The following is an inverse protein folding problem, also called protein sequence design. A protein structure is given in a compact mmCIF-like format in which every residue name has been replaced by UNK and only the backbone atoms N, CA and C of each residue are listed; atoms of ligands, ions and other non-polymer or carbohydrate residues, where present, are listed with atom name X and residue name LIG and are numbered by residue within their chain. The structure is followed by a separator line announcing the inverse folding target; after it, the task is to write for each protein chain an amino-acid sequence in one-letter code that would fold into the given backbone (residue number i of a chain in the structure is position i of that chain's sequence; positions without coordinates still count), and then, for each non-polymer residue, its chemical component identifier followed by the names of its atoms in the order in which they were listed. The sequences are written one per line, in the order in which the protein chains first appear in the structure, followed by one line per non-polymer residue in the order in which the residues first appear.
data_IF_888690589784
#
_entry.id   IF_888690589784
#
_cell.length_a   1.000
_cell.length_b   1.000
_cell.length_c   1.000
_cell.angle_alpha   90.00
_cell.angle_beta   90.00
_cell.angle_gamma   90.00
#
_symmetry.space_group_name_H-M   'P 1'
#
loop_
_entity.id
_entity.type
_entity.pdbx_description
1 polymer ?
#
# COMPACT_ATOMS: atom_id res chain seq x y z
N UNK A 1 9.04 -5.19 25.05
CA UNK A 1 8.82 -3.50 25.07
C UNK A 1 7.45 -3.49 24.79
N UNK A 2 6.63 -3.49 25.85
CA UNK A 2 5.20 -3.03 25.87
C UNK A 2 4.34 -3.16 25.07
N UNK A 3 3.22 -4.14 24.49
CA UNK A 3 2.38 -4.23 22.93
C UNK A 3 1.32 -3.21 23.47
N UNK A 4 1.29 -3.07 25.18
CA UNK A 4 0.00 -2.18 25.67
C UNK A 4 -0.59 -0.87 25.30
N UNK A 5 1.00 -0.17 24.63
CA UNK A 5 0.30 1.46 24.77
C UNK A 5 0.26 2.05 23.13
N UNK A 6 0.03 0.94 22.26
CA UNK A 6 -0.05 1.05 20.71
C UNK A 6 -1.52 1.26 20.15
N UNK A 7 -1.85 2.53 19.83
CA UNK A 7 -3.37 2.84 19.54
C UNK A 7 -3.78 1.57 18.16
N UNK A 8 -4.63 0.48 18.39
CA UNK A 8 -4.91 -0.37 17.47
C UNK A 8 -4.99 0.13 15.82
N UNK A 9 -4.33 -0.88 15.35
CA UNK A 9 -4.29 -0.27 14.25
C UNK A 9 -5.76 0.24 13.11
N UNK A 10 -6.53 -0.64 13.30
CA UNK A 10 -8.34 -0.25 12.48
C UNK A 10 -8.29 1.52 13.52
N UNK A 11 -7.96 2.11 14.47
CA UNK A 11 -8.08 3.13 15.04
C UNK A 11 -7.35 4.18 14.68
N UNK A 12 -5.86 3.75 14.01
CA UNK A 12 -5.40 5.23 13.31
C UNK A 12 -6.06 5.58 12.60
N UNK A 13 -5.67 7.18 12.06
CA UNK A 13 -6.38 8.02 10.83
C UNK A 13 -5.89 7.52 9.67
N UNK A 14 -4.22 6.97 9.27
CA UNK A 14 -4.31 6.36 8.37
C UNK A 14 -4.82 5.27 7.75
N UNK A 15 -5.56 4.52 8.93
CA UNK A 15 -6.12 3.49 8.61
C UNK A 15 -7.60 3.65 7.76
N UNK A 16 -7.74 4.61 8.63
CA UNK A 16 -9.43 5.63 8.10
C UNK A 16 -9.26 6.41 6.64
N UNK A 17 -8.26 6.83 6.70
CA UNK A 17 -7.49 7.34 5.04
C UNK A 17 -7.79 6.13 3.93
N UNK A 18 -7.18 4.91 4.83
CA UNK A 18 -7.29 3.34 3.26
C UNK A 18 -8.43 3.03 3.21
N UNK A 19 -9.64 3.32 4.23
CA UNK A 19 -10.97 2.85 4.42
C UNK A 19 -11.85 3.66 3.44
N UNK A 20 -11.79 5.01 3.30
CA UNK A 20 -12.51 6.02 2.69
C UNK A 20 -11.62 5.88 0.99
N UNK A 21 -10.70 5.82 0.89
CA UNK A 21 -9.52 5.04 -0.57
C UNK A 21 -10.58 4.40 -0.93
N UNK A 22 -10.54 3.12 0.08
CA UNK A 22 -10.87 1.83 -0.64
C UNK A 22 -12.47 2.00 -1.07
N UNK A 23 -13.16 2.79 -0.16
CA UNK A 23 -15.03 2.84 -0.64
C UNK A 23 -15.11 3.77 -1.84
N UNK A 24 -13.79 4.42 -2.44
CA UNK A 24 -13.96 5.47 -3.74
C UNK A 24 -13.64 4.70 -4.50
N UNK A 25 -12.54 3.21 -4.53
CA UNK A 25 -12.32 2.59 -5.56
C UNK A 25 -13.47 1.12 -5.96
N UNK A 26 -13.53 1.44 -4.66
CA UNK A 26 -15.27 0.36 -4.80
C UNK A 26 -16.13 -0.30 -6.78
N UNK A 27 -15.93 0.96 -7.35
CA UNK A 27 -16.13 0.74 -8.96
C UNK A 27 -15.56 0.86 -9.50
N UNK A 28 -14.26 0.66 -9.14
CA UNK A 28 -12.87 0.56 -10.19
C UNK A 28 -12.35 -0.61 -10.60
N UNK A 29 -12.18 -0.88 -11.61
CA UNK A 29 -12.18 -2.20 -12.09
C UNK A 29 -10.82 -2.52 -12.98
N UNK A 30 -9.83 -3.46 -12.82
CA UNK A 30 -7.99 -3.23 -13.14
C UNK A 30 -8.61 -3.25 -14.73
N UNK A 31 -8.98 -3.09 -15.62
CA UNK A 31 -9.36 -3.02 -16.76
C UNK A 31 -9.64 -1.51 -17.32
N UNK A 32 -9.59 -1.20 -16.62
CA UNK A 32 -10.19 0.73 -16.10
C UNK A 32 -8.69 1.32 -16.43
N UNK A 33 -8.17 0.80 -15.05
CA UNK A 33 -6.39 1.04 -14.40
C UNK A 33 -5.93 0.59 -15.77
N UNK A 34 -5.61 -0.29 -16.71
CA UNK A 34 -4.87 -0.19 -17.83
C UNK A 34 -5.16 0.05 -19.10
N UNK A 35 -6.38 1.18 -19.46
CA UNK A 35 -7.41 1.56 -20.40
C UNK A 35 -6.59 2.89 -20.19
N UNK A 36 -6.90 3.79 -18.82
CA UNK A 36 -5.91 4.84 -18.12
C UNK A 36 -4.94 5.02 -18.34
N UNK A 37 -3.73 3.87 -18.02
CA UNK A 37 -2.29 3.94 -18.50
C UNK A 37 -1.79 2.74 -19.10
N UNK A 38 -1.59 2.85 -20.20
CA UNK A 38 -1.01 2.09 -21.59
C UNK A 38 0.28 1.61 -20.67
N UNK A 39 1.13 2.57 -19.98
CA UNK A 39 2.42 2.27 -19.14
C UNK A 39 2.19 1.02 -18.06
N UNK A 40 1.09 0.91 -17.58
CA UNK A 40 1.23 0.44 -15.93
C UNK A 40 1.73 -0.81 -16.12
N UNK A 41 1.25 -1.97 -17.28
CA UNK A 41 2.05 -3.33 -17.38
C UNK A 41 3.76 -3.08 -16.98
N UNK A 42 4.51 -1.92 -17.31
CA UNK A 42 6.00 -2.03 -16.63
C UNK A 42 6.07 -1.22 -15.70
N UNK A 43 5.54 -0.41 -15.77
CA UNK A 43 5.84 1.18 -14.52
C UNK A 43 5.28 0.39 -13.22
N UNK A 44 4.46 -0.61 -13.37
CA UNK A 44 4.43 -1.43 -11.38
C UNK A 44 4.92 -2.64 -11.36
N UNK A 45 5.97 -2.56 -11.92
CA UNK A 45 6.73 -3.67 -11.57
C UNK A 45 8.29 -3.20 -10.85
N UNK A 46 9.18 -4.05 -10.05
CA UNK A 46 10.15 -3.57 -9.38
C UNK A 46 11.15 -4.79 -9.55
N UNK A 47 12.23 -5.03 -9.76
CA UNK A 47 13.62 -5.71 -9.29
C UNK A 47 14.33 -5.69 -7.88
N UNK A 48 14.62 -7.05 -7.40
CA UNK A 48 14.93 -7.14 -6.01
C UNK A 48 16.13 -7.93 -6.17
N UNK A 49 17.47 -7.78 -6.90
CA UNK A 49 18.35 -9.30 -7.01
C UNK A 49 17.17 -9.86 -8.14
N UNK A 50 17.48 -11.26 -7.90
CA UNK A 50 16.65 -12.26 -9.20
C UNK A 50 14.88 -11.84 -9.03
N UNK A 51 14.69 -11.63 -8.01
CA UNK A 51 12.91 -11.25 -7.83
C UNK A 51 12.37 -10.24 -8.90
N UNK A 52 11.49 -10.67 -9.34
CA UNK A 52 10.54 -9.82 -10.17
C UNK A 52 9.18 -9.58 -10.04
N UNK A 53 8.37 -8.33 -9.49
CA UNK A 53 7.55 -8.29 -8.56
C UNK A 53 6.75 -7.10 -9.49
N UNK A 54 5.35 -7.82 -9.70
CA UNK A 54 4.42 -7.05 -10.65
C UNK A 54 3.18 -7.36 -9.53
N UNK A 55 3.04 -5.62 -9.56
CA UNK A 55 2.00 -5.33 -9.44
C UNK A 55 0.86 -4.45 -10.01
N UNK A 56 1.26 -4.54 -11.34
CA UNK A 56 0.15 -3.68 -12.54
C UNK A 56 -1.07 -4.37 -12.95
N UNK A 57 -1.29 -6.04 -11.61
CA UNK A 57 -2.33 -6.54 -11.86
C UNK A 57 -3.48 -6.34 -10.60
N UNK A 58 -2.87 -5.31 -9.82
CA UNK A 58 -3.96 -5.22 -8.79
C UNK A 58 -4.64 -3.55 -8.89
N UNK A 59 -5.76 -3.88 -8.08
CA UNK A 59 -6.51 -2.30 -7.77
C UNK A 59 -6.26 -1.11 -6.44
N UNK A 60 -4.59 -1.06 -7.41
CA UNK A 60 -3.76 0.08 -6.90
C UNK A 60 -3.47 0.81 -7.48
N UNK A 61 -3.76 1.94 -7.48
CA UNK A 61 -2.80 3.67 -7.86
C UNK A 61 -1.98 4.27 -6.79
N UNK A 62 -1.13 5.57 -7.54
CA UNK A 62 -0.21 6.13 -6.70
C UNK A 62 -0.68 6.45 -4.91
N UNK A 63 -1.76 7.04 -5.38
CA UNK A 63 -2.51 7.30 -3.83
C UNK A 63 -3.19 6.02 -3.28
N UNK A 64 -3.48 4.91 -3.20
CA UNK A 64 -3.96 3.55 -2.79
C UNK A 64 -1.82 3.51 -2.08
N UNK A 65 -0.72 3.62 -3.23
CA UNK A 65 0.59 3.19 -2.45
C UNK A 65 1.14 4.12 -1.22
N UNK A 66 0.73 5.58 -1.66
CA UNK A 66 0.72 6.46 -0.42
C UNK A 66 0.31 6.35 0.57
N UNK A 67 -0.79 6.12 0.88
CA UNK A 67 -1.59 5.69 2.17
C UNK A 67 -1.44 4.66 2.35
N UNK A 68 -0.65 3.44 2.11
CA UNK A 68 -0.35 1.87 2.42
C UNK A 68 1.16 2.58 3.01
N UNK A 69 1.73 3.25 2.57
CA UNK A 69 3.19 3.94 3.49
C UNK A 69 2.77 4.59 4.18
N UNK A 70 2.32 5.66 3.91
CA UNK A 70 1.21 6.56 5.29
C UNK A 70 1.47 5.57 6.71
N UNK A 71 0.70 4.64 6.27
CA UNK A 71 -0.09 3.41 7.74
C UNK A 71 1.11 2.82 7.98
N UNK A 72 2.22 2.25 6.82
CA UNK A 72 3.51 1.58 7.28
C UNK A 72 4.61 2.67 8.24
N UNK A 73 4.44 3.50 8.24
CA UNK A 73 5.11 4.73 8.65
C UNK A 73 4.48 5.02 10.66
N UNK A 74 3.39 5.14 10.60
CA UNK A 74 2.77 5.74 11.74
C UNK A 74 2.56 4.21 12.52
N UNK A 75 3.04 2.91 11.62
CA UNK A 75 2.99 2.13 12.85
C UNK A 75 4.05 1.37 12.97
N UNK A 76 5.45 2.14 12.34
CA UNK A 76 6.66 1.96 12.86
C UNK A 76 7.33 0.47 12.09
N UNK A 77 7.05 0.02 10.54
CA UNK A 77 6.97 -1.35 10.19
C UNK A 77 8.93 -0.65 9.64
N UNK A 78 9.32 0.05 9.71
CA UNK A 78 10.63 0.43 9.11
C UNK A 78 11.52 0.26 10.91
N UNK A 79 11.26 0.28 12.07
CA UNK A 79 11.81 0.22 13.42
C UNK A 79 12.03 -1.02 13.90
N UNK A 80 10.75 -1.80 13.24
CA UNK A 80 10.36 -3.60 13.58
C UNK A 80 11.03 -4.12 12.81
N UNK A 81 11.26 -3.63 11.35
CA UNK A 81 12.50 -4.37 10.52
C UNK A 81 13.75 -4.36 11.00
N UNK A 82 14.12 -3.11 11.40
CA UNK A 82 15.88 -3.13 11.77
C UNK A 82 15.60 -3.30 13.48
N UNK A 83 14.59 -3.70 14.29
CA UNK A 83 14.83 -4.27 15.44
C UNK A 83 15.04 -5.87 15.25
N UNK A 84 14.76 -6.35 14.18
CA UNK A 84 14.81 -8.16 14.04
C UNK A 84 15.99 -8.36 13.25
N UNK A 85 16.83 -7.44 12.58
CA UNK A 85 18.42 -7.94 12.34
C UNK A 85 19.67 -7.18 13.06
#
# INVERSE_FOLDING_TARGET
MNADGRTRLHQTPEWAALAKHREQLGQVRLRELFAADPGRGTGWTLRAGDLHVDYSKHLVTDETLRLLRELAAATDVFGLRDAMF
#
